data_IF_410158253752
#
_entry.id   IF_410158253752
#
_cell.length_a   1.000
_cell.length_b   1.000
_cell.length_c   1.000
_cell.angle_alpha   90.00
_cell.angle_beta   90.00
_cell.angle_gamma   90.00
#
_symmetry.space_group_name_H-M   'P 1'
#
loop_
_entity.id
_entity.type
_entity.pdbx_description
1 polymer ?
#
# COMPACT_ATOMS: atom_id res chain seq x y z
N UNK A 1 10.52 6.01 0.32
CA UNK A 1 11.17 6.11 2.09
C UNK A 1 9.97 4.27 2.38
N UNK A 2 10.65 4.13 3.15
CA UNK A 2 9.96 2.43 3.79
C UNK A 2 10.00 2.90 5.27
N UNK A 3 8.40 1.96 5.78
CA UNK A 3 7.91 1.82 6.99
C UNK A 3 7.22 0.76 7.10
N UNK A 4 7.18 0.44 8.29
CA UNK A 4 6.47 -1.16 8.81
C UNK A 4 4.82 -0.37 8.75
N UNK A 5 3.74 -1.49 8.59
CA UNK A 5 2.29 -1.29 8.53
C UNK A 5 1.60 -2.08 9.54
N UNK A 6 2.30 -3.55 9.94
CA UNK A 6 1.73 -4.61 10.41
C UNK A 6 2.75 -5.40 10.44
N UNK A 7 2.37 -6.59 11.49
CA UNK A 7 3.37 -7.69 12.02
C UNK A 7 4.19 -8.27 10.34
N UNK A 8 3.92 -8.90 9.70
CA UNK A 8 4.37 -9.05 8.62
C UNK A 8 4.38 -8.23 6.97
N UNK A 9 3.99 -6.80 7.18
CA UNK A 9 3.50 -5.92 6.39
C UNK A 9 4.09 -4.93 6.46
N UNK A 10 5.37 -4.80 5.24
CA UNK A 10 6.18 -3.38 4.90
C UNK A 10 5.04 -3.02 3.99
N UNK A 11 5.22 -1.53 4.24
CA UNK A 11 5.09 0.05 3.26
C UNK A 11 6.05 0.65 2.26
N UNK A 12 6.45 0.50 1.18
CA UNK A 12 7.25 1.78 0.64
C UNK A 12 6.48 3.01 -0.24
N UNK A 13 7.07 3.95 -0.29
CA UNK A 13 6.05 4.69 -1.54
C UNK A 13 7.63 5.82 -1.85
N UNK A 14 7.18 6.43 -3.46
CA UNK A 14 8.05 7.19 -3.74
C UNK A 14 6.96 8.44 -4.12
N UNK A 15 7.31 9.47 -4.54
CA UNK A 15 6.64 10.77 -4.62
C UNK A 15 6.88 11.62 -3.48
N UNK A 16 5.08 12.65 -3.31
CA UNK A 16 5.23 13.99 -2.40
C UNK A 16 5.04 13.24 -0.89
N UNK A 17 5.87 13.51 0.20
CA UNK A 17 5.97 13.32 1.35
C UNK A 17 4.54 13.33 2.01
N UNK A 18 3.92 14.30 1.96
CA UNK A 18 2.36 14.76 2.52
C UNK A 18 1.64 13.36 2.25
N UNK A 19 1.70 13.21 0.62
CA UNK A 19 0.36 12.18 0.16
C UNK A 19 0.54 11.10 0.63
N UNK A 20 2.01 10.23 0.18
CA UNK A 20 2.09 9.34 0.83
C UNK A 20 2.14 8.87 2.13
N UNK A 21 2.37 10.15 3.32
CA UNK A 21 2.57 9.78 4.54
C UNK A 21 1.20 9.75 4.95
N UNK A 22 0.09 10.33 4.92
CA UNK A 22 -1.11 10.53 4.74
C UNK A 22 -2.03 9.20 4.95
N UNK A 23 -1.09 8.56 3.17
CA UNK A 23 -1.63 6.98 3.11
C UNK A 23 -0.86 5.87 4.24
N UNK A 24 -0.22 6.48 4.70
CA UNK A 24 0.51 5.19 5.64
C UNK A 24 -0.51 5.64 6.45
N UNK A 25 -0.49 6.19 7.22
CA UNK A 25 -1.29 6.24 8.46
C UNK A 25 -2.60 5.79 8.55
N UNK A 26 -3.27 6.53 7.34
CA UNK A 26 -4.27 5.92 6.87
C UNK A 26 -4.46 4.51 7.39
N UNK A 27 -3.21 3.28 6.40
CA UNK A 27 -3.06 1.88 6.51
C UNK A 27 -2.78 1.55 8.05
N UNK A 28 -1.96 1.98 8.31
CA UNK A 28 -2.29 1.57 10.03
C UNK A 28 -2.79 1.41 10.86
N UNK A 29 -3.73 2.58 10.67
CA UNK A 29 -5.28 2.48 11.36
C UNK A 29 -6.00 1.67 10.73
N UNK A 30 -6.29 1.30 9.72
CA UNK A 30 -6.82 0.34 9.38
C UNK A 30 -6.49 -1.08 9.56
N UNK A 31 -5.35 -1.49 9.83
CA UNK A 31 -4.88 -2.92 10.18
C UNK A 31 -4.94 -2.84 11.28
N UNK A 32 -4.85 -1.74 12.10
CA UNK A 32 -4.94 -1.62 13.67
C UNK A 32 -6.47 -2.17 14.04
N UNK A 33 -7.29 -1.15 13.11
CA UNK A 33 -8.65 -1.78 13.12
C UNK A 33 -9.22 -3.24 13.38
N UNK A 34 -8.49 -3.62 11.89
CA UNK A 34 -9.20 -4.39 11.30
C UNK A 34 -8.95 -6.20 12.16
N UNK A 35 -7.20 -5.59 13.00
CA UNK A 35 -6.74 -6.88 13.64
C UNK A 35 -7.21 -6.88 14.93
N UNK A 36 -8.03 -5.81 15.70
CA UNK A 36 -8.27 -5.22 16.97
C UNK A 36 -9.78 -5.97 16.90
N UNK A 37 -10.63 -5.64 15.85
CA UNK A 37 -12.22 -6.22 15.39
C UNK A 37 -12.29 -7.68 14.97
N UNK A 38 -11.23 -8.35 14.10
CA UNK A 38 -11.16 -9.59 13.93
C UNK A 38 -10.40 -10.41 14.55
N UNK A 39 -9.27 -11.30 13.71
CA UNK A 39 -7.85 -11.47 14.63
C UNK A 39 -6.83 -10.63 13.50
N UNK A 40 -5.72 -11.38 14.01
CA UNK A 40 -4.06 -10.33 13.65
C UNK A 40 -4.07 -10.93 12.15
N UNK A 41 -4.19 -12.21 11.87
CA UNK A 41 -4.10 -12.91 11.22
C UNK A 41 -4.99 -12.69 9.79
N UNK A 42 -6.33 -11.71 10.45
CA UNK A 42 -7.19 -11.20 9.12
C UNK A 42 -6.04 -10.10 8.37
N UNK A 43 -5.16 -9.63 9.05
CA UNK A 43 -4.09 -8.45 8.42
C UNK A 43 -3.62 -8.58 7.17
N UNK A 44 -3.91 -8.52 5.87
CA UNK A 44 -3.16 -9.18 5.33
C UNK A 44 -2.73 -7.64 3.96
N UNK A 45 -1.96 -7.61 3.19
CA UNK A 45 -1.68 -7.28 2.41
C UNK A 45 -2.32 -6.76 1.04
N UNK A 46 -2.92 -7.37 0.57
CA UNK A 46 -3.64 -7.64 -0.40
C UNK A 46 -4.94 -7.11 0.41
N UNK A 47 -5.19 -6.75 1.29
CA UNK A 47 -6.64 -6.60 2.24
C UNK A 47 -5.97 -4.85 1.96
N UNK A 48 -4.75 -4.24 2.69
CA UNK A 48 -4.54 -2.97 2.41
C UNK A 48 -3.64 -2.79 1.11
N UNK A 49 -3.77 -3.22 0.04
CA UNK A 49 -3.99 -2.87 -1.25
C UNK A 49 -4.91 -2.65 -2.00
N UNK A 50 -6.32 -3.08 -1.85
CA UNK A 50 -7.17 -2.93 -1.78
C UNK A 50 -8.35 -1.68 -1.82
N UNK A 51 -7.60 -1.15 -0.14
CA UNK A 51 -8.04 0.33 0.40
C UNK A 51 -7.07 1.08 -0.30
N UNK A 52 -6.22 1.07 -0.15
CA UNK A 52 -5.23 1.92 -1.21
C UNK A 52 -5.62 2.44 -2.51
N UNK A 53 -5.75 1.20 -3.20
CA UNK A 53 -6.38 1.39 -4.72
C UNK A 53 -7.80 2.06 -4.54
N UNK A 54 -8.62 1.43 -3.86
CA UNK A 54 -9.86 2.01 -3.75
C UNK A 54 -9.62 3.84 -3.34
N UNK A 55 -8.92 4.52 -2.52
CA UNK A 55 -8.22 5.96 -1.95
C UNK A 55 -7.88 6.45 -2.97
N UNK A 56 -7.00 6.15 -4.06
CA UNK A 56 -6.16 6.45 -5.08
C UNK A 56 -7.02 6.89 -5.83
N UNK A 57 -7.53 5.37 -6.25
CA UNK A 57 -8.99 6.11 -7.63
C UNK A 57 -10.10 6.79 -7.69
N UNK A 58 -10.39 6.59 -5.78
CA UNK A 58 -11.12 7.96 -5.81
C UNK A 58 -10.31 9.58 -6.02
N UNK A 59 -9.83 9.82 -5.31
CA UNK A 59 -8.73 10.70 -5.36
C UNK A 59 -8.22 11.37 -6.78
N UNK A 60 -8.33 10.27 -7.91
CA UNK A 60 -7.70 10.15 -8.92
C UNK A 60 -8.80 10.40 -9.87
N UNK A 61 -10.09 10.46 -9.34
CA UNK A 61 -11.47 10.42 -10.25
C UNK A 61 -11.96 11.87 -9.83
N UNK A 62 -11.51 12.40 -8.66
CA UNK A 62 -12.10 13.46 -8.50
C UNK A 62 -11.81 14.38 -9.06
N UNK A 63 -12.77 15.31 -9.64
CA UNK A 63 -12.76 16.75 -10.39
C UNK A 63 -12.16 17.88 -9.72
N UNK A 64 -12.56 17.77 -8.01
CA UNK A 64 -12.07 18.50 -6.62
C UNK A 64 -10.97 18.63 -6.50
N UNK A 65 -10.02 17.40 -6.17
CA UNK A 65 -8.87 17.52 -6.03
C UNK A 65 -7.70 17.31 -6.75
N UNK A 66 -6.56 17.44 -6.54
CA UNK A 66 -5.33 17.25 -7.49
C UNK A 66 -5.10 15.69 -7.05
N UNK A 67 -4.67 14.90 -7.75
CA UNK A 67 -4.18 13.63 -8.19
C UNK A 67 -2.78 13.62 -7.03
N UNK A 68 -3.02 12.48 -6.34
CA UNK A 68 -1.32 11.82 -5.39
C UNK A 68 -0.41 11.76 -6.68
N UNK A 69 0.66 12.34 -6.11
CA UNK A 69 1.74 12.01 -7.08
C UNK A 69 2.54 11.11 -6.20
N UNK A 70 2.32 10.35 -5.93
CA UNK A 70 2.71 9.01 -5.60
C UNK A 70 2.87 7.47 -6.20
N UNK A 71 3.69 6.77 -5.60
CA UNK A 71 3.66 5.38 -5.87
C UNK A 71 3.60 5.04 -4.68
N UNK A 72 2.98 3.81 -4.43
CA UNK A 72 3.63 3.04 -3.44
C UNK A 72 3.47 1.48 -4.15
N UNK A 73 4.18 0.54 -2.80
CA UNK A 73 4.75 -0.91 -2.64
C UNK A 73 4.16 -1.53 -1.37
N UNK A 74 3.13 -1.95 -1.17
CA UNK A 74 2.78 -2.72 0.17
C UNK A 74 3.28 -4.35 -0.07
N UNK A 75 4.23 -4.95 0.89
CA UNK A 75 4.64 -6.14 0.66
C UNK A 75 4.20 -7.11 2.14
N UNK A 76 3.99 -8.10 1.98
CA UNK A 76 3.97 -9.11 3.03
C UNK A 76 4.44 -9.92 3.06
N UNK A 77 5.44 -10.51 3.73
CA UNK A 77 5.97 -11.89 3.81
C UNK A 77 5.45 -13.03 4.52
N UNK A 78 5.87 -14.20 3.73
CA UNK A 78 5.17 -15.19 4.20
C UNK A 78 6.29 -16.13 4.89
N UNK A 79 5.40 -17.55 5.19
CA UNK A 79 6.49 -18.35 5.95
C UNK A 79 7.86 -18.67 5.10
N UNK A 80 7.69 -18.78 3.79
CA UNK A 80 8.58 -19.78 3.23
C UNK A 80 8.48 -18.14 2.19
N UNK A 81 9.84 -18.15 1.37
CA UNK A 81 9.77 -17.02 0.30
C UNK A 81 9.25 -17.08 -0.93
N UNK A 82 8.64 -18.13 -1.02
CA UNK A 82 7.34 -18.53 -1.87
C UNK A 82 6.30 -18.09 -1.47
N UNK A 83 5.84 -17.67 -0.57
CA UNK A 83 4.85 -16.94 0.01
C UNK A 83 4.15 -15.48 -0.12
N UNK A 84 6.09 -15.15 -0.41
CA UNK A 84 5.78 -13.44 0.03
C UNK A 84 5.16 -13.01 -1.66
N UNK A 85 4.24 -11.86 -0.90
CA UNK A 85 3.39 -10.82 -1.79
C UNK A 85 4.02 -9.42 -2.38
N UNK A 86 3.85 -9.08 -3.02
CA UNK A 86 4.24 -7.58 -3.49
C UNK A 86 3.49 -7.05 -4.23
N UNK A 87 2.48 -5.83 -4.15
CA UNK A 87 1.61 -5.08 -4.68
C UNK A 87 1.74 -3.68 -5.05
N UNK A 88 2.07 -3.29 -6.08
CA UNK A 88 2.58 -1.64 -6.29
C UNK A 88 1.50 -1.23 -6.85
N UNK A 89 1.09 -0.19 -6.38
CA UNK A 89 0.06 0.95 -6.98
C UNK A 89 0.59 1.97 -7.15
N UNK A 90 0.34 2.05 -8.31
CA UNK A 90 0.32 3.63 -8.96
C UNK A 90 -0.64 4.39 -8.73
N UNK A 91 -0.12 5.78 -8.95
CA UNK A 91 -1.51 7.47 -8.22
C UNK A 91 -3.09 6.85 -9.10
N UNK A 92 -2.97 6.44 -9.74
CA UNK A 92 -3.87 6.23 -10.67
C UNK A 92 -5.28 5.10 -10.05
N UNK A 93 -4.47 4.03 -8.58
CA UNK A 93 -5.16 3.42 -7.70
C UNK A 93 -5.70 1.80 -8.62
N UNK A 94 -4.92 1.89 -9.75
CA UNK A 94 -4.83 0.21 -10.64
C UNK A 94 -3.90 -0.98 -9.49
N UNK A 95 -3.39 -2.14 -9.33
CA UNK A 95 -2.92 -2.53 -8.65
C UNK A 95 -2.18 -3.69 -9.45
N UNK A 96 -0.88 -4.02 -9.14
CA UNK A 96 0.09 -4.25 -10.05
C UNK A 96 0.27 -5.57 -9.14
N UNK A 97 0.07 -7.07 -9.54
CA UNK A 97 0.05 -8.11 -8.38
C UNK A 97 2.23 -8.28 -8.78
N UNK A 98 3.20 -7.99 -8.38
CA UNK A 98 4.23 -8.65 -8.63
C UNK A 98 5.24 -9.69 -7.94
N UNK A 99 5.40 -10.55 -8.55
CA UNK A 99 6.35 -11.78 -8.22
C UNK A 99 7.74 -12.12 -8.14
N UNK A 100 8.28 -11.82 -7.05
CA UNK A 100 9.94 -11.48 -6.56
C UNK A 100 10.06 -10.08 -6.64
N UNK A 101 10.70 -8.99 -7.34
CA UNK A 101 11.31 -8.21 -7.11
C UNK A 101 10.58 -6.73 -7.64
N UNK A 102 10.51 -5.43 -6.98
CA UNK A 102 9.57 -4.52 -7.60
C UNK A 102 10.38 -3.41 -7.40
N UNK A 103 10.47 -2.60 -8.59
CA UNK A 103 11.83 -1.10 -8.43
C UNK A 103 10.27 -0.12 -8.59
N UNK A 104 10.71 0.95 -7.64
CA UNK A 104 9.27 2.23 -7.79
C UNK A 104 10.18 3.75 -7.63
N UNK A 105 10.00 4.48 -8.73
CA UNK A 105 11.04 5.49 -8.59
C UNK A 105 11.64 5.27 -10.27
N UNK A 106 11.37 6.74 -11.25
CA UNK A 106 11.42 7.13 -12.18
C UNK A 106 12.60 6.79 -13.13
N UNK A 107 12.58 6.69 -14.64
CA UNK A 107 14.13 6.47 -15.44
C UNK A 107 14.34 8.15 -15.33
N UNK A 108 15.83 8.46 -14.87
CA UNK A 108 16.29 9.32 -14.91
C UNK A 108 16.46 10.25 -16.20
#
# INVERSE_FOLDING_TARGET
KFSEIYDRIGFAAAGKYNEYENLRIGGVRYADLRGYTYDRDDVTARGLANVYAQTLGTIFSSAAEKPYEVELVVAEVGSEPEGDQIYRLPHDGSIVDEHGSVAVGGNA
#
